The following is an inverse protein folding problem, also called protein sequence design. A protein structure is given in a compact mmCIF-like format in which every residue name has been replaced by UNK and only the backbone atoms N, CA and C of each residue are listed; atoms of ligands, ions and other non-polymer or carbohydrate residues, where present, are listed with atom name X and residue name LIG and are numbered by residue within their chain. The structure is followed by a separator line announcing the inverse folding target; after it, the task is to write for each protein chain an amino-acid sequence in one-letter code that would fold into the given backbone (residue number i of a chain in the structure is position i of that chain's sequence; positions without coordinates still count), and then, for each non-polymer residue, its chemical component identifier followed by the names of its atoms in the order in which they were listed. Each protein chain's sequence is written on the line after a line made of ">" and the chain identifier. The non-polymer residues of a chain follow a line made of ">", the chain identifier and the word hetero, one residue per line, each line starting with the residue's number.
data_IF_890612249721
#
_entry.id   IF_890612249721
#
_cell.length_a   1.000
_cell.length_b   1.000
_cell.length_c   1.000
_cell.angle_alpha   90.00
_cell.angle_beta   90.00
_cell.angle_gamma   90.00
#
_symmetry.space_group_name_H-M   'P 1'
#
loop_
_entity.id
_entity.type
_entity.pdbx_description
1 polymer ?
#
# COMPACT_ATOMS: atom_id res chain seq x y z
N UNK A 1 -23.52 23.74 22.82
CA UNK A 1 -22.61 23.25 21.42
C UNK A 1 -22.56 24.35 20.10
N UNK A 2 -21.66 24.51 19.68
CA UNK A 2 -21.93 25.53 18.87
C UNK A 2 -21.44 24.92 18.06
N UNK A 3 -21.79 25.10 16.38
CA UNK A 3 -21.44 24.37 15.29
C UNK A 3 -19.83 24.28 15.08
N UNK A 4 -19.35 25.00 15.47
CA UNK A 4 -17.44 25.38 15.87
C UNK A 4 -17.25 24.02 16.28
N UNK A 5 -17.69 23.96 17.17
CA UNK A 5 -17.55 22.28 18.11
C UNK A 5 -17.65 21.56 17.85
N UNK A 6 -19.12 21.51 17.28
CA UNK A 6 -19.96 20.21 16.78
C UNK A 6 -19.14 19.45 15.16
N UNK A 7 -18.48 20.53 14.43
CA UNK A 7 -17.65 19.79 13.84
C UNK A 7 -16.42 19.42 13.85
N UNK A 8 -15.70 20.26 14.75
CA UNK A 8 -14.64 19.43 15.81
C UNK A 8 -14.86 18.39 16.47
N UNK A 9 -15.17 17.82 17.08
CA UNK A 9 -15.86 16.76 17.55
C UNK A 9 -16.40 15.68 16.57
N UNK A 10 -16.57 15.94 15.33
CA UNK A 10 -17.07 15.26 14.21
C UNK A 10 -15.87 14.49 13.29
N UNK A 11 -14.91 15.60 13.39
CA UNK A 11 -13.52 15.19 12.77
C UNK A 11 -12.69 14.29 13.36
N UNK A 12 -12.50 14.78 14.81
CA UNK A 12 -11.75 14.26 15.53
C UNK A 12 -12.21 12.51 15.85
N UNK A 13 -13.83 12.13 15.51
CA UNK A 13 -14.56 10.99 15.87
C UNK A 13 -13.93 10.12 14.47
N UNK A 14 -13.92 10.96 13.33
CA UNK A 14 -13.66 10.41 11.70
C UNK A 14 -12.40 9.78 11.42
N UNK A 15 -11.14 10.86 12.26
CA UNK A 15 -10.05 10.77 11.89
C UNK A 15 -9.05 9.36 12.93
N UNK A 16 -8.47 8.61 11.75
CA UNK A 16 -8.23 7.83 11.96
C UNK A 16 -6.83 7.77 13.31
N UNK A 17 -6.99 7.23 14.02
CA UNK A 17 -6.52 7.21 15.85
C UNK A 17 -5.20 6.59 15.59
N UNK A 18 -5.53 5.48 15.22
CA UNK A 18 -4.20 4.12 15.15
C UNK A 18 -3.86 3.26 14.11
N UNK A 19 -2.70 3.57 13.67
CA UNK A 19 -1.91 3.01 12.51
C UNK A 19 -1.25 1.60 13.51
N UNK A 20 -0.97 1.83 14.64
CA UNK A 20 -0.06 0.54 15.53
C UNK A 20 -0.78 -1.45 14.86
N UNK A 21 -2.17 -1.20 14.50
CA UNK A 21 -2.79 -2.10 14.31
C UNK A 21 -2.19 -2.96 13.15
N UNK A 22 -1.76 -1.61 11.91
CA UNK A 22 -1.40 -2.30 10.98
C UNK A 22 -0.02 -2.58 10.64
N UNK A 23 0.96 -1.56 11.60
CA UNK A 23 2.41 -2.00 11.29
C UNK A 23 2.98 -3.05 12.08
N UNK A 24 2.28 -3.63 12.88
CA UNK A 24 2.69 -4.93 13.39
C UNK A 24 2.74 -6.42 12.03
N UNK A 25 1.41 -6.28 11.42
CA UNK A 25 0.89 -6.98 10.07
C UNK A 25 2.01 -7.00 9.16
N UNK A 26 1.70 -5.40 8.74
CA UNK A 26 2.25 -5.12 7.73
C UNK A 26 4.34 -4.93 8.14
N UNK A 27 4.69 -4.98 8.85
CA UNK A 27 6.09 -5.37 9.38
C UNK A 27 6.26 -6.65 9.18
N UNK A 28 5.23 -7.64 9.59
CA UNK A 28 5.02 -9.10 9.13
C UNK A 28 5.42 -9.79 8.13
N UNK A 29 4.70 -8.86 6.78
CA UNK A 29 4.79 -8.93 5.02
C UNK A 29 5.82 -8.31 4.83
N UNK A 30 6.43 -7.69 5.57
CA UNK A 30 7.76 -6.84 4.43
C UNK A 30 8.57 -7.16 5.44
N UNK A 31 8.59 -7.85 6.46
CA UNK A 31 10.08 -8.66 6.78
C UNK A 31 10.14 -9.95 5.74
N UNK A 32 8.81 -10.65 5.69
CA UNK A 32 9.21 -11.98 4.47
C UNK A 32 9.61 -11.56 3.76
N UNK A 33 9.21 -10.67 2.59
CA UNK A 33 9.49 -10.29 1.52
C UNK A 33 10.66 -10.51 1.47
N UNK A 34 11.54 -8.87 2.41
CA UNK A 34 12.85 -8.32 2.62
C UNK A 34 13.49 -9.92 2.96
N UNK A 35 13.51 -10.74 3.30
CA UNK A 35 14.37 -11.80 4.17
C UNK A 35 14.30 -12.86 2.53
N UNK A 36 13.16 -13.10 1.19
CA UNK A 36 13.46 -13.63 0.30
C UNK A 36 14.13 -12.71 -1.09
N UNK A 37 14.27 -11.76 -0.46
CA UNK A 37 14.54 -10.68 -1.96
C UNK A 37 15.98 -9.95 -1.48
N UNK A 38 15.89 -9.69 -0.36
CA UNK A 38 17.52 -8.65 -0.28
C UNK A 38 18.45 -9.59 1.41
N UNK A 39 18.04 -10.94 1.60
CA UNK A 39 18.54 -11.27 2.43
C UNK A 39 18.72 -10.82 4.12
N UNK A 40 17.57 -9.98 4.57
CA UNK A 40 17.12 -8.88 5.26
C UNK A 40 15.94 -8.99 6.26
N UNK A 41 16.02 -8.99 7.59
CA UNK A 41 15.08 -8.91 8.59
C UNK A 41 14.32 -7.53 8.79
N UNK A 42 14.60 -6.83 8.03
CA UNK A 42 14.29 -5.21 8.33
C UNK A 42 12.19 -5.47 7.23
N UNK A 43 11.96 -5.31 8.35
CA UNK A 43 10.61 -4.65 8.45
C UNK A 43 10.17 -3.65 8.12
N UNK A 44 10.70 -2.81 7.85
CA UNK A 44 10.59 -0.99 7.58
C UNK A 44 11.06 -0.83 6.01
N UNK A 45 12.39 -1.14 5.43
CA UNK A 45 12.75 -1.18 4.13
C UNK A 45 12.13 -1.54 3.35
N UNK A 46 12.22 -1.17 1.85
CA UNK A 46 11.71 -1.03 0.90
C UNK A 46 10.59 -1.07 0.64
N UNK A 47 9.57 -0.92 1.76
CA UNK A 47 7.79 -0.51 1.55
C UNK A 47 7.84 1.04 1.30
N UNK A 48 6.79 1.45 0.67
CA UNK A 48 6.02 2.90 0.75
C UNK A 48 4.44 2.72 0.73
N UNK A 49 3.55 3.65 1.98
CA UNK A 49 2.65 3.10 2.14
C UNK A 49 1.86 4.29 1.10
N UNK A 50 1.28 3.64 0.53
CA UNK A 50 0.05 4.72 -0.73
C UNK A 50 -1.19 5.32 -0.12
N UNK A 51 -1.63 5.22 -1.16
CA UNK A 51 -3.52 5.67 -0.77
C UNK A 51 -3.79 6.68 -0.14
N UNK A 52 -5.04 6.09 0.82
CA UNK A 52 -5.38 7.18 1.33
C UNK A 52 -4.93 7.34 2.83
N UNK A 53 -3.92 5.82 3.63
CA UNK A 53 -3.27 5.83 4.74
C UNK A 53 -1.82 6.94 4.18
N UNK A 54 -1.17 7.07 3.27
CA UNK A 54 -0.10 7.46 2.60
C UNK A 54 -0.18 9.07 2.08
N UNK A 55 -1.50 9.23 2.05
CA UNK A 55 -1.61 10.87 1.77
C UNK A 55 -2.45 11.60 3.29
N UNK A 56 -2.49 10.50 4.30
CA UNK A 56 -2.99 11.13 5.58
C UNK A 56 -4.69 11.51 5.31
N UNK A 57 -5.66 11.13 4.48
CA UNK A 57 -6.51 11.34 4.72
C UNK A 57 -7.57 9.92 4.59
N UNK A 58 -6.96 8.95 5.32
CA UNK A 58 -8.00 7.57 6.10
C UNK A 58 -8.91 8.04 6.86
N UNK A 59 -9.82 7.63 6.91
CA UNK A 59 -10.84 7.89 8.08
C UNK A 59 -10.81 6.37 9.06
N UNK A 60 -11.18 6.40 9.97
CA UNK A 60 -11.37 5.18 11.24
C UNK A 60 -12.11 4.13 10.54
N UNK A 61 -11.23 2.98 10.79
CA UNK A 61 -12.32 1.49 10.26
C UNK A 61 -12.23 1.71 8.50
N UNK A 62 -10.87 2.22 8.06
CA UNK A 62 -10.47 2.14 6.77
C UNK A 62 -9.87 0.39 6.12
N UNK A 63 -10.80 0.11 5.46
CA UNK A 63 -10.82 -1.58 5.56
C UNK A 63 -9.05 -1.72 4.44
N UNK A 64 -8.91 -1.01 3.90
CA UNK A 64 -7.56 -1.03 2.62
C UNK A 64 -6.05 -0.35 3.29
N UNK A 65 -5.45 -1.46 3.70
CA UNK A 65 -3.91 -0.68 3.68
C UNK A 65 -3.14 -0.64 2.10
N UNK A 66 -3.09 0.12 1.33
CA UNK A 66 -2.07 0.72 0.36
C UNK A 66 -1.12 0.16 0.39
N UNK A 67 -0.05 -0.52 -0.25
CA UNK A 67 1.33 -0.37 0.27
C UNK A 67 2.10 -0.97 -1.26
N UNK A 68 2.89 -0.04 -1.35
CA UNK A 68 4.55 -0.49 -2.58
C UNK A 68 5.64 -1.79 -1.98
N UNK A 69 5.54 -2.50 -2.36
CA UNK A 69 7.30 -3.11 -2.17
C UNK A 69 8.16 -3.09 -3.48
N UNK A 70 9.26 -2.39 -2.86
CA UNK A 70 10.49 -2.34 -4.26
C UNK A 70 10.95 -3.41 -3.92
N UNK A 71 11.05 -4.12 -5.32
CA UNK A 71 11.66 -5.21 -5.61
C UNK A 71 12.92 -4.70 -5.94
N UNK A 72 14.17 -5.78 -6.06
CA UNK A 72 15.30 -5.58 -6.43
C UNK A 72 15.29 -5.43 -8.27
N UNK A 73 15.99 -4.20 -8.71
CA UNK A 73 16.01 -4.31 -10.15
C UNK A 73 15.83 -5.16 -11.14
N UNK A 74 17.16 -6.07 -11.01
CA UNK A 74 17.71 -7.34 -11.40
C UNK A 74 16.23 -8.58 -11.63
N UNK A 75 15.63 -8.49 -11.11
CA UNK A 75 14.27 -9.13 -10.98
C UNK A 75 13.10 -8.74 -12.49
N UNK A 76 13.20 -7.56 -12.89
CA UNK A 76 12.42 -6.86 -12.98
C UNK A 76 12.46 -8.03 -15.02
N UNK A 77 13.95 -8.09 -15.32
CA UNK A 77 13.90 -8.99 -16.59
C UNK A 77 13.01 -9.99 -16.67
N UNK A 78 13.33 -11.15 -15.61
CA UNK A 78 13.00 -11.83 -15.16
C UNK A 78 10.97 -12.29 -15.50
N UNK A 79 10.46 -11.71 -14.98
CA UNK A 79 9.28 -11.28 -15.52
C UNK A 79 8.68 -10.08 -17.32
N UNK A 80 9.03 -9.52 -16.81
CA UNK A 80 9.12 -8.85 -18.48
C UNK A 80 9.28 -10.12 -19.49
N UNK A 81 10.39 -10.42 -19.92
CA UNK A 81 10.46 -11.47 -20.85
C UNK A 81 9.89 -12.74 -20.41
N UNK A 82 9.04 -12.99 -19.87
CA UNK A 82 8.56 -13.96 -19.57
C UNK A 82 7.20 -14.57 -20.81
N UNK A 83 7.64 -15.69 -21.33
CA UNK A 83 6.28 -15.86 -22.09
C UNK A 83 4.86 -15.79 -21.59
N UNK A 84 3.63 -15.46 -22.24
CA UNK A 84 2.76 -15.13 -21.43
C UNK A 84 2.68 -13.90 -20.50
N UNK A 85 1.75 -14.05 -19.71
CA UNK A 85 1.50 -13.29 -18.47
C UNK A 85 2.57 -12.85 -17.67
N UNK A 86 3.95 -12.48 -17.71
CA UNK A 86 4.67 -11.74 -16.66
C UNK A 86 4.28 -10.94 -15.49
N UNK A 87 2.77 -10.44 -15.67
CA UNK A 87 2.92 -9.42 -14.43
C UNK A 87 1.77 -10.47 -13.29
N UNK A 88 1.12 -11.30 -13.95
CA UNK A 88 0.49 -12.46 -13.03
C UNK A 88 1.54 -13.21 -12.15
N UNK A 89 2.49 -13.81 -13.60
CA UNK A 89 3.82 -14.47 -12.59
C UNK A 89 4.18 -13.87 -11.50
N UNK A 90 4.33 -12.25 -11.50
CA UNK A 90 4.73 -11.61 -10.36
C UNK A 90 4.03 -12.11 -9.05
N UNK A 91 2.98 -11.53 -9.33
CA UNK A 91 1.86 -11.29 -8.35
C UNK A 91 1.85 -13.11 -7.79
N UNK A 92 1.68 -13.96 -8.47
CA UNK A 92 1.81 -15.55 -7.60
C UNK A 92 3.23 -15.89 -7.09
N UNK A 93 4.29 -15.18 -7.89
CA UNK A 93 5.53 -15.67 -7.18
C UNK A 93 5.35 -15.21 -5.53
N UNK A 94 4.85 -13.38 -5.78
CA UNK A 94 4.98 -12.86 -4.18
C UNK A 94 4.33 -13.74 -3.14
N UNK A 95 3.05 -14.12 -4.01
CA UNK A 95 2.14 -14.64 -2.91
C UNK A 95 2.11 -16.01 -2.48
N UNK A 96 2.76 -16.82 -3.41
CA UNK A 96 3.34 -17.87 -2.70
C UNK A 96 4.97 -17.62 -1.71
N UNK A 97 5.28 -16.78 -1.76
CA UNK A 97 6.45 -16.45 -0.88
C UNK A 97 5.78 -15.91 0.73
N UNK A 98 4.61 -15.23 0.55
CA UNK A 98 3.99 -14.51 1.76
C UNK A 98 3.05 -16.18 2.86
N UNK A 99 2.49 -17.21 1.25
CA UNK A 99 1.94 -17.96 2.18
C UNK A 99 2.46 -19.15 2.41
N UNK A 100 4.29 -18.97 2.49
CA UNK A 100 5.08 -19.98 3.01
C UNK A 100 4.87 -19.59 4.63
N UNK A 101 4.60 -18.22 4.92
CA UNK A 101 5.09 -17.51 6.43
C UNK A 101 3.53 -17.58 7.04
N UNK A 102 2.66 -17.33 5.93
CA UNK A 102 1.03 -17.32 6.32
C UNK A 102 0.48 -18.25 5.72
N UNK A 103 -0.06 -19.49 5.62
CA UNK A 103 -0.37 -20.59 5.37
C UNK A 103 -1.92 -20.77 5.35
N UNK A 104 -2.34 -20.03 6.34
CA UNK A 104 -3.84 -19.86 6.67
C UNK A 104 -4.51 -18.19 6.37
N UNK A 105 -3.87 -17.79 6.29
CA UNK A 105 -4.21 -15.91 5.68
C UNK A 105 -4.70 -16.08 4.08
N UNK A 106 -5.77 -15.39 3.88
CA UNK A 106 -5.90 -15.22 2.32
C UNK A 106 -5.35 -14.53 1.88
N UNK A 107 -4.78 -14.76 0.85
CA UNK A 107 -3.79 -14.20 -0.08
C UNK A 107 -4.17 -14.29 -1.59
N UNK A 108 -4.61 -13.48 -2.03
CA UNK A 108 -4.76 -13.70 -3.72
C UNK A 108 -4.24 -12.41 -4.25
N UNK A 109 -3.56 -12.53 -5.78
CA UNK A 109 -3.20 -11.95 -6.85
C UNK A 109 -4.89 -11.07 -7.45
N UNK A 110 -4.85 -9.81 -7.27
CA UNK A 110 -5.61 -9.21 -8.04
C UNK A 110 -5.30 -8.18 -8.69
N UNK A 111 -5.56 -8.20 -10.11
CA UNK A 111 -5.40 -7.14 -10.88
C UNK A 111 -3.75 -6.47 -11.06
N UNK A 112 -3.08 -5.53 -9.65
CA UNK A 112 -2.06 -4.87 -9.86
C UNK A 112 -1.24 -5.24 -8.35
N UNK A 113 -2.33 -5.77 -7.80
CA UNK A 113 -1.65 -6.24 -6.03
C UNK A 113 -1.89 -7.51 -5.18
N UNK A 114 -1.14 -8.01 -4.47
CA UNK A 114 -1.32 -9.26 -3.97
C UNK A 114 -2.42 -8.42 -2.83
N UNK A 115 -3.63 -8.71 -2.30
CA UNK A 115 -4.56 -8.83 -1.59
C UNK A 115 -4.51 -9.69 -0.38
N UNK A 116 -3.98 -9.30 0.97
CA UNK A 116 -3.78 -10.06 1.64
C UNK A 116 -5.03 -9.55 2.94
N UNK A 117 -5.45 -10.82 3.36
CA UNK A 117 -6.79 -10.40 4.37
C UNK A 117 -5.88 -11.79 5.54
N UNK A 118 -5.94 -10.48 6.66
CA UNK A 118 -5.86 -11.17 7.69
C UNK A 118 -7.18 -11.99 8.86
N UNK A 119 -7.15 -13.09 8.96
CA UNK A 119 -8.55 -13.59 10.22
C UNK A 119 -8.33 -12.77 11.06
N UNK A 120 -10.03 -12.74 11.62
CA UNK A 120 -9.90 -11.70 12.77
C UNK A 120 -9.51 -9.79 12.56
N UNK A 121 -9.23 -9.48 11.66
CA UNK A 121 -8.97 -7.81 11.22
C UNK A 121 -10.16 -7.55 9.87
N UNK A 122 -10.45 -6.70 10.71
CA UNK A 122 -11.28 -5.75 9.83
C UNK A 122 -11.05 -4.88 8.19
N UNK A 123 -9.35 -5.14 7.94
CA UNK A 123 -8.19 -4.58 6.76
C UNK A 123 -7.88 -5.47 6.30
N UNK A 124 -7.49 -5.42 5.24
CA UNK A 124 -6.75 -6.08 3.85
C UNK A 124 -5.43 -4.62 3.74
N UNK A 125 -4.64 -5.92 3.47
CA UNK A 125 -3.16 -4.92 2.59
C UNK A 125 -3.21 -5.32 1.38
N UNK A 126 -3.28 -4.38 0.54
CA UNK A 126 -3.16 -4.53 -0.87
C UNK A 126 -1.57 -4.33 -0.82
N UNK A 127 -0.60 -4.84 -1.16
CA UNK A 127 0.40 -5.09 -1.40
C UNK A 127 0.64 -5.16 -2.88
N UNK A 128 1.49 -3.75 -3.34
CA UNK A 128 1.73 -3.81 -4.78
C UNK A 128 3.47 -3.81 -4.94
N UNK A 129 3.77 -4.97 -5.64
CA UNK A 129 5.32 -5.21 -6.10
C UNK A 129 5.64 -4.42 -7.04
N UNK A 130 6.77 -3.34 -7.27
CA UNK A 130 6.95 -2.82 -7.88
C UNK A 130 8.48 -2.35 -8.23
N UNK A 131 8.64 -1.93 -9.17
CA UNK A 131 10.57 -1.58 -9.65
C UNK A 131 10.43 0.40 -9.21
N UNK A 132 11.23 0.57 -8.91
CA UNK A 132 11.57 1.95 -8.36
C UNK A 132 12.84 2.34 -9.82
N UNK A 133 12.08 3.50 -10.28
CA UNK A 133 12.69 3.92 -11.65
C UNK A 133 13.78 4.95 -10.97
N UNK A 134 15.14 5.45 -11.47
CA UNK A 134 15.58 6.95 -11.50
C UNK A 134 15.00 7.78 -11.26
N UNK A 135 13.90 8.19 -11.58
CA UNK A 135 12.50 9.45 -11.23
C UNK A 135 12.25 9.59 -10.28
N UNK A 136 12.37 8.53 -9.28
CA UNK A 136 11.65 7.93 -8.36
C UNK A 136 9.97 7.27 -8.51
N UNK A 137 9.92 7.34 -9.67
CA UNK A 137 8.60 6.72 -10.51
C UNK A 137 8.57 5.01 -9.92
N UNK A 138 7.83 4.56 -9.66
CA UNK A 138 7.38 3.06 -9.42
C UNK A 138 6.57 2.28 -10.85
N UNK A 139 7.17 1.73 -11.60
CA UNK A 139 6.91 1.07 -12.62
C UNK A 139 6.50 -0.48 -12.04
N UNK A 140 5.01 -0.82 -12.23
CA UNK A 140 4.10 -2.07 -11.29
C UNK A 140 3.16 -2.80 -12.14
N UNK A 141 2.72 -3.99 -11.80
CA UNK A 141 2.42 -5.01 -12.63
C UNK A 141 0.64 -4.95 -12.43
N UNK A 142 0.37 -4.73 -14.56
CA UNK A 142 -1.11 -5.05 -14.19
C UNK A 142 -1.76 -5.74 -15.21
N UNK A 143 -2.24 -6.82 -14.40
CA UNK A 143 -2.35 -8.25 -14.80
C UNK A 143 -3.61 -8.76 -16.19
N UNK A 144 -4.59 -7.41 -15.93
CA UNK A 144 -5.33 -7.37 -17.29
C UNK A 144 -5.13 -7.74 -18.36
N UNK A 145 -5.98 -7.87 -19.17
CA UNK A 145 -5.63 -7.85 -21.10
C UNK A 145 -4.35 -8.20 -21.44
N UNK A 146 -3.89 -9.55 -20.72
CA UNK A 146 -3.10 -10.26 -21.35
C UNK A 146 -1.65 -9.76 -20.36
N UNK A 147 -1.79 -9.03 -19.73
CA UNK A 147 -0.45 -7.92 -18.88
C UNK A 147 0.14 -6.87 -19.33
N UNK A 148 0.24 -6.60 -18.09
CA UNK A 148 0.68 -4.38 -19.22
C UNK A 148 1.66 -4.51 -17.49
N UNK A 149 2.80 -3.62 -17.88
CA UNK A 149 3.56 -2.46 -17.13
C UNK A 149 2.44 -0.97 -16.87
N UNK A 150 2.52 -0.69 -15.88
CA UNK A 150 1.86 0.73 -15.29
C UNK A 150 3.30 1.52 -14.68
N UNK A 151 2.83 2.92 -14.38
CA UNK A 151 3.85 3.65 -13.83
C UNK A 151 3.13 4.79 -13.27
N UNK A 152 3.52 4.72 -11.79
CA UNK A 152 3.21 5.82 -11.10
C UNK A 152 4.04 6.53 -9.56
N UNK A 153 3.72 7.51 -9.62
CA UNK A 153 4.69 8.01 -8.78
C UNK A 153 3.82 8.97 -7.64
N UNK A 154 3.81 8.07 -6.37
CA UNK A 154 3.02 8.41 -5.14
C UNK A 154 3.72 9.73 -4.44
N UNK A 155 4.66 10.28 -4.33
CA UNK A 155 5.44 10.88 -3.54
C UNK A 155 5.29 12.19 -4.00
N UNK A 156 4.79 12.82 -4.99
CA UNK A 156 3.91 14.20 -5.00
C UNK A 156 2.83 13.95 -4.85
N UNK A 157 1.84 13.03 -5.19
CA UNK A 157 0.47 13.19 -4.66
C UNK A 157 0.66 13.37 -3.16
N UNK A 158 1.49 12.63 -2.31
CA UNK A 158 1.52 12.69 -0.86
C UNK A 158 2.14 14.05 -0.62
N UNK A 159 2.91 14.59 -1.24
CA UNK A 159 3.47 15.74 -1.15
C UNK A 159 2.49 17.42 -0.99
N UNK A 160 1.84 17.05 -2.37
CA UNK A 160 0.67 18.16 -2.62
C UNK A 160 -0.70 18.13 -1.89
N UNK A 161 -0.63 17.15 -1.23
CA UNK A 161 -1.67 16.38 0.28
C UNK A 161 -0.89 17.38 1.60
N UNK A 162 0.17 17.30 2.09
CA UNK A 162 0.85 17.55 2.83
C UNK A 162 1.09 19.34 2.70
N UNK A 163 1.13 19.75 1.71
CA UNK A 163 1.44 21.44 1.45
C UNK A 163 -0.21 21.98 1.46
N UNK A 164 -0.99 21.21 0.49
CA UNK A 164 -2.53 21.88 0.69
C UNK A 164 -2.96 21.50 2.22
N UNK A 165 -2.50 20.96 3.42
CA UNK A 165 -3.57 20.41 4.68
C UNK A 165 -2.51 21.44 5.33
N UNK A 166 -0.96 22.24 5.37
CA UNK A 166 -0.14 22.95 5.96
C UNK A 166 -0.98 24.26 5.68
N UNK A 167 -1.53 24.70 4.40
CA UNK A 167 -1.67 25.87 3.97
C UNK A 167 -3.29 26.66 4.26
N UNK A 168 -4.11 25.09 4.38
CA UNK A 168 -5.25 25.01 5.13
C UNK A 168 -5.65 25.38 6.25
N UNK A 169 -4.44 24.98 7.26
CA UNK A 169 -4.30 24.51 8.78
C UNK A 169 -5.22 23.46 8.97
N UNK A 170 -5.11 22.17 8.40
CA UNK A 170 -5.32 20.75 8.69
C UNK A 170 -6.69 20.99 7.46
N UNK A 171 -7.42 21.62 7.42
CA UNK A 171 -8.68 21.78 6.89
C UNK A 171 -9.06 21.40 5.59
N UNK A 172 -7.92 20.87 4.92
CA UNK A 172 -7.80 20.11 3.55
C UNK A 172 -7.82 18.59 3.89
N UNK A 173 -7.33 17.86 4.91
CA UNK A 173 -7.44 16.68 4.95
C UNK A 173 -8.53 16.42 6.11
N UNK A 174 -9.33 17.03 6.78
CA UNK A 174 -11.11 17.14 7.48
C UNK A 174 -11.66 17.23 5.99
N UNK A 175 -11.94 18.09 5.41
CA UNK A 175 -12.70 18.06 4.19
C UNK A 175 -12.67 16.44 3.23
N UNK A 176 -11.41 15.94 3.08
CA UNK A 176 -11.40 14.92 2.10
C UNK A 176 -11.72 13.67 3.23
N UNK A 177 -11.73 13.36 4.41
CA UNK A 177 -12.19 12.52 5.54
C UNK A 177 -14.04 12.60 5.70
N UNK A 178 -14.46 14.08 5.32
CA UNK A 178 -15.97 14.39 5.65
C UNK A 178 -16.47 13.76 4.51
N UNK A 179 -16.07 13.53 3.25
CA UNK A 179 -16.57 13.31 1.89
C UNK A 179 -16.67 11.69 1.73
N UNK A 180 -16.33 10.99 2.54
CA UNK A 180 -15.48 9.45 2.24
C UNK A 180 -17.22 8.92 3.25
#
# INVERSE_FOLDING_TARGET
>A
MNHKETFEAFFDDIHMKDVTEYEDDLGGVIKKLNQHYYDSNDAESNRVIVGSVGRGTAVDGCSDLDVVFKLPGEEYSRYDNREGNGQSALLQDVKKILKSKYPNTDIKGDGQAVVISFTNKPYTIDLVPAFEQSDGSFKYPDTNDGGSWRTTKPTPEQDACKIANAETSENFTRACNALR
#
